data_IF_293291891514
#
_entry.id   IF_293291891514
#
_cell.length_a   1.000
_cell.length_b   1.000
_cell.length_c   1.000
_cell.angle_alpha   90.00
_cell.angle_beta   90.00
_cell.angle_gamma   90.00
#
_symmetry.space_group_name_H-M   'P 1'
#
loop_
_entity.id
_entity.type
_entity.pdbx_description
1 polymer ?
#
# COMPACT_ATOMS: atom_id res chain seq x y z
N UNK A 1 -10.56 -23.01 2.14
CA UNK A 1 -11.52 -22.58 2.52
C UNK A 1 -11.14 -20.81 2.19
N UNK A 2 -12.36 -20.55 1.47
CA UNK A 2 -12.32 -18.40 0.92
C UNK A 2 -12.08 -18.56 2.00
N UNK A 3 -12.52 -17.75 3.03
CA UNK A 3 -11.78 -17.35 3.89
C UNK A 3 -10.10 -16.97 4.13
N UNK A 4 -9.17 -18.56 4.03
CA UNK A 4 -7.84 -18.10 3.68
C UNK A 4 -7.43 -17.40 2.69
N UNK A 5 -8.21 -17.72 1.80
CA UNK A 5 -7.78 -17.22 0.22
C UNK A 5 -8.43 -15.33 0.36
N UNK A 6 -9.08 -15.10 0.81
CA UNK A 6 -9.69 -13.68 0.96
C UNK A 6 -8.52 -13.20 2.18
N UNK A 7 -8.64 -13.49 2.95
CA UNK A 7 -7.10 -13.30 3.82
C UNK A 7 -5.69 -12.71 3.65
N UNK A 8 -5.43 -14.22 2.64
CA UNK A 8 -3.89 -13.51 1.50
C UNK A 8 -3.90 -12.84 0.84
N UNK A 9 -5.24 -12.44 -0.07
CA UNK A 9 -5.36 -11.07 -0.90
C UNK A 9 -5.28 -9.96 -0.38
N UNK A 10 -5.45 -9.92 1.07
CA UNK A 10 -5.72 -8.58 1.54
C UNK A 10 -4.29 -8.38 2.42
N UNK A 11 -3.69 -9.39 2.81
CA UNK A 11 -1.91 -9.38 3.36
C UNK A 11 -1.61 -8.90 2.22
N UNK A 12 -1.58 -9.44 0.82
CA UNK A 12 -1.10 -9.15 -0.46
C UNK A 12 -0.74 -7.73 -1.30
N UNK A 13 -2.31 -7.36 -1.00
CA UNK A 13 -2.63 -5.89 -1.25
C UNK A 13 -2.70 -4.78 -0.18
N UNK A 14 -2.68 -5.06 1.14
CA UNK A 14 -2.77 -3.86 1.89
C UNK A 14 -0.65 -3.59 2.00
N UNK A 15 0.04 -2.41 2.18
CA UNK A 15 1.62 -2.67 2.54
C UNK A 15 1.78 -2.87 3.49
N UNK A 16 2.39 -4.39 4.12
CA UNK A 16 3.33 -4.65 5.00
C UNK A 16 3.85 -3.32 5.92
N UNK A 17 3.93 -2.24 6.83
CA UNK A 17 3.97 -1.39 7.08
C UNK A 17 5.30 -1.55 7.95
N UNK A 18 5.47 -2.79 8.50
CA UNK A 18 6.83 -3.09 9.08
C UNK A 18 7.98 -3.47 8.34
N UNK A 19 7.57 -4.00 7.05
CA UNK A 19 9.00 -3.92 5.92
C UNK A 19 9.34 -2.52 5.76
N UNK A 20 8.19 -1.70 5.79
CA UNK A 20 8.78 -0.21 5.33
C UNK A 20 8.71 0.80 6.64
N UNK A 21 9.27 0.17 7.65
CA UNK A 21 9.56 0.99 8.67
C UNK A 21 11.47 0.46 8.84
N UNK A 22 12.03 1.61 8.32
CA UNK A 22 13.06 2.09 7.99
C UNK A 22 13.78 2.74 9.43
N UNK A 23 13.39 3.47 10.65
CA UNK A 23 13.42 3.70 11.84
C UNK A 23 14.50 2.70 12.58
N UNK A 24 14.48 1.12 12.31
CA UNK A 24 15.39 0.89 12.65
C UNK A 24 16.52 0.41 12.13
N UNK A 25 16.84 0.50 10.89
CA UNK A 25 18.26 0.78 9.96
C UNK A 25 18.92 1.69 10.44
N UNK A 26 18.44 2.90 10.74
CA UNK A 26 19.29 4.54 11.09
C UNK A 26 19.52 4.26 13.06
N UNK A 27 18.89 3.11 13.53
CA UNK A 27 19.41 2.68 14.85
C UNK A 27 21.10 1.74 15.14
N UNK A 28 20.60 0.79 13.91
CA UNK A 28 21.72 -0.32 13.95
C UNK A 28 22.59 0.32 12.55
N UNK A 29 22.81 1.33 11.95
CA UNK A 29 23.49 1.78 10.51
C UNK A 29 23.59 0.80 9.45
N UNK A 30 22.42 0.48 9.25
CA UNK A 30 22.30 -0.48 8.59
C UNK A 30 21.96 0.16 7.29
N UNK A 31 22.27 -0.36 5.94
CA UNK A 31 22.24 1.01 4.31
C UNK A 31 20.80 0.55 4.03
N UNK A 32 19.60 1.27 4.20
CA UNK A 32 18.67 1.14 3.32
C UNK A 32 18.70 0.32 1.90
N UNK A 33 18.13 -1.06 1.11
CA UNK A 33 18.65 -1.61 0.03
C UNK A 33 17.44 -0.60 -1.01
N UNK A 34 17.97 -0.40 -2.18
CA UNK A 34 17.40 0.10 -2.86
C UNK A 34 15.90 -0.42 -3.55
N UNK A 35 16.19 -1.57 -3.37
CA UNK A 35 14.80 -2.24 -4.14
C UNK A 35 13.57 -2.01 -3.14
N UNK A 36 13.67 -1.90 -1.81
CA UNK A 36 12.68 -1.57 -0.63
C UNK A 36 12.33 -0.27 -1.39
N UNK A 37 12.94 0.63 -1.68
CA UNK A 37 12.59 1.97 -1.65
C UNK A 37 11.72 1.94 -3.26
N UNK A 38 12.15 1.24 -4.40
CA UNK A 38 11.65 0.98 -5.40
C UNK A 38 9.75 0.51 -5.42
N UNK A 39 9.84 -0.66 -4.54
CA UNK A 39 8.74 -1.41 -3.94
C UNK A 39 7.81 -0.23 -3.43
N UNK A 40 8.36 0.42 -2.38
CA UNK A 40 7.33 1.39 -1.68
C UNK A 40 6.81 2.31 -2.82
N UNK A 41 7.77 2.75 -3.45
CA UNK A 41 7.28 3.56 -4.38
C UNK A 41 6.11 3.21 -5.49
N UNK A 42 5.79 2.11 -6.01
CA UNK A 42 5.17 1.25 -6.58
C UNK A 42 4.20 1.29 -5.81
N UNK A 43 3.92 1.18 -4.38
CA UNK A 43 2.37 0.65 -3.68
C UNK A 43 1.98 1.91 -3.62
N UNK A 44 3.02 3.06 -2.93
CA UNK A 44 2.37 4.37 -2.63
C UNK A 44 1.48 4.74 -4.24
N UNK A 45 2.31 4.41 -5.40
CA UNK A 45 1.63 5.01 -6.63
C UNK A 45 0.43 4.19 -6.83
N UNK A 46 0.01 3.06 -6.78
CA UNK A 46 -1.13 2.15 -6.91
C UNK A 46 -1.93 2.52 -5.99
N UNK A 47 -1.87 2.73 -4.98
CA UNK A 47 -2.77 3.22 -3.72
C UNK A 47 -3.56 4.47 -4.10
N UNK A 48 -2.54 5.53 -4.17
CA UNK A 48 -2.92 6.96 -4.33
C UNK A 48 -4.17 6.92 -5.50
N UNK A 49 -3.50 6.15 -6.40
CA UNK A 49 -4.76 6.15 -8.00
C UNK A 49 -5.79 5.60 -7.29
N UNK A 50 -5.52 4.24 -6.40
CA UNK A 50 -7.04 3.50 -6.17
C UNK A 50 -8.13 4.48 -5.44
N UNK A 51 -7.38 5.17 -4.70
CA UNK A 51 -8.32 6.28 -3.54
C UNK A 51 -8.67 7.09 -4.48
N UNK A 52 -7.81 7.94 -5.42
CA UNK A 52 -8.45 8.84 -6.39
C UNK A 52 -9.43 8.25 -7.29
N UNK A 53 -9.43 7.30 -7.72
CA UNK A 53 -10.04 6.71 -8.40
C UNK A 53 -11.67 5.92 -7.68
N UNK A 54 -11.40 5.29 -6.36
CA UNK A 54 -12.50 5.95 -5.33
C UNK A 54 -13.01 6.70 -4.57
N UNK A 55 -12.50 8.10 -4.96
CA UNK A 55 -12.89 9.11 -4.29
C UNK A 55 -14.06 10.36 -5.45
N UNK A 56 -13.46 9.86 -6.59
CA UNK A 56 -14.13 10.60 -8.35
C UNK A 56 -15.60 9.54 -7.96
N UNK A 57 -15.45 8.47 -8.19
CA UNK A 57 -16.72 7.64 -7.95
C UNK A 57 -17.65 7.88 -7.12
N UNK A 58 -17.52 8.16 -6.01
CA UNK A 58 -17.87 8.53 -4.47
C UNK A 58 -18.53 9.91 -5.05
N UNK A 59 -18.02 11.04 -5.45
CA UNK A 59 -18.00 12.35 -5.85
C UNK A 59 -19.01 12.24 -7.16
N UNK A 60 -19.02 11.28 -7.69
CA UNK A 60 -19.95 11.05 -9.46
C UNK A 60 -21.37 10.83 -8.73
N UNK A 61 -21.24 9.94 -7.83
CA UNK A 61 -22.58 8.81 -7.08
C UNK A 61 -23.44 10.02 -6.68
N UNK A 62 -22.44 11.23 -5.81
CA UNK A 62 -23.29 11.61 -4.99
C UNK A 62 -23.26 13.12 -6.06
N UNK A 63 -23.40 13.42 -6.91
CA UNK A 63 -23.72 14.55 -7.75
C UNK A 63 -24.64 14.28 -9.26
N UNK A 64 -24.85 12.85 -9.22
CA UNK A 64 -26.03 12.06 -10.25
C UNK A 64 -26.89 11.54 -9.41
N UNK A 65 -26.63 11.34 -8.16
CA UNK A 65 -27.87 10.43 -7.07
C UNK A 65 -28.74 11.93 -6.27
#
# INVERSE_FOLDING_TARGET
>A
GVFKGVGSAIVAVFPNLETFNWRSLAVYGETLEWSVVGTAVVYAFVWYNLLLLAAALVIRKKDFG
#
